data_IF_133425628707
#
_entry.id   IF_133425628707
#
_cell.length_a   1.000
_cell.length_b   1.000
_cell.length_c   1.000
_cell.angle_alpha   90.00
_cell.angle_beta   90.00
_cell.angle_gamma   90.00
#
_symmetry.space_group_name_H-M   'P 1'
#
loop_
_entity.id
_entity.type
_entity.pdbx_description
1 polymer ?
2 non-polymer ?
3 non-polymer ?
4 non-polymer ?
5 water ?
#
# COMPACT_ATOMS: atom_id res chain seq x y z
N UNK A 36 3.41 -28.94 5.07
CA UNK A 36 1.99 -28.93 5.56
C UNK A 36 1.02 -28.44 4.46
N UNK A 37 -0.22 -28.91 4.54
CA UNK A 37 -1.28 -28.58 3.57
C UNK A 37 -2.57 -28.27 4.35
N UNK A 38 -2.48 -27.29 5.23
CA UNK A 38 -3.57 -26.95 6.15
C UNK A 38 -4.53 -25.86 5.63
N UNK A 39 -4.15 -25.17 4.54
CA UNK A 39 -4.92 -24.01 4.06
C UNK A 39 -4.85 -22.79 4.99
N UNK A 40 -3.73 -22.64 5.70
CA UNK A 40 -3.48 -21.50 6.59
C UNK A 40 -2.16 -20.75 6.30
N UNK A 41 -1.35 -21.24 5.38
CA UNK A 41 -0.01 -20.67 5.17
C UNK A 41 -0.08 -19.34 4.43
N UNK A 42 0.98 -18.55 4.63
CA UNK A 42 1.10 -17.27 3.95
C UNK A 42 1.19 -17.42 2.44
N UNK A 43 0.62 -16.45 1.72
CA UNK A 43 0.76 -16.38 0.29
C UNK A 43 1.72 -15.26 -0.10
N UNK A 44 2.78 -15.63 -0.80
CA UNK A 44 3.83 -14.69 -1.15
C UNK A 44 3.65 -14.02 -2.51
N UNK A 45 2.45 -14.16 -3.08
CA UNK A 45 2.02 -13.39 -4.24
C UNK A 45 0.87 -12.45 -3.88
N UNK A 46 0.70 -12.19 -2.57
CA UNK A 46 -0.35 -11.31 -2.05
C UNK A 46 0.36 -10.20 -1.27
N UNK A 47 0.16 -8.96 -1.74
CA UNK A 47 0.87 -7.79 -1.25
C UNK A 47 -0.11 -6.86 -0.58
N UNK A 48 0.14 -6.48 0.67
CA UNK A 48 -0.79 -5.65 1.39
C UNK A 48 -0.13 -4.30 1.71
N UNK A 49 -0.72 -3.21 1.19
CA UNK A 49 -0.13 -1.89 1.33
C UNK A 49 -0.20 -1.39 2.80
N UNK A 50 0.98 -1.08 3.32
CA UNK A 50 1.17 -0.79 4.74
C UNK A 50 1.77 0.60 4.93
N UNK A 51 1.26 1.31 5.92
CA UNK A 51 1.65 2.68 6.20
C UNK A 51 2.27 2.72 7.61
N UNK A 52 3.45 3.33 7.72
CA UNK A 52 4.24 3.39 8.93
C UNK A 52 4.36 4.80 9.49
N UNK A 53 3.38 5.63 9.20
CA UNK A 53 3.47 7.05 9.52
C UNK A 53 2.69 7.48 10.77
N UNK A 54 2.16 6.52 11.52
CA UNK A 54 1.39 6.84 12.71
C UNK A 54 2.30 7.03 13.91
N UNK A 55 1.94 7.90 14.85
CA UNK A 55 2.71 8.03 16.09
C UNK A 55 1.86 7.89 17.34
N UNK A 56 2.54 7.60 18.45
CA UNK A 56 1.87 7.63 19.75
C UNK A 56 2.73 8.35 20.75
N UNK A 57 2.08 8.87 21.78
CA UNK A 57 2.79 9.49 22.85
C UNK A 57 3.80 8.51 23.44
N UNK A 58 3.39 7.24 23.54
CA UNK A 58 4.23 6.22 24.18
C UNK A 58 5.61 6.12 23.51
N UNK A 59 5.63 6.09 22.19
CA UNK A 59 6.88 5.93 21.45
C UNK A 59 7.42 7.21 20.82
N UNK A 60 6.55 8.00 20.19
CA UNK A 60 7.00 9.14 19.40
C UNK A 60 6.84 10.46 20.12
N UNK A 61 6.15 10.46 21.24
CA UNK A 61 5.85 11.69 21.95
C UNK A 61 4.81 12.56 21.25
N UNK A 62 4.16 12.01 20.23
CA UNK A 62 3.12 12.74 19.54
C UNK A 62 2.27 11.81 18.69
N UNK A 63 1.06 12.29 18.38
CA UNK A 63 0.08 11.55 17.59
C UNK A 63 0.06 11.88 16.07
N UNK A 64 1.22 11.62 15.46
CA UNK A 64 1.41 11.86 14.04
C UNK A 64 0.39 11.07 13.21
N UNK A 65 -0.16 11.74 12.20
CA UNK A 65 -1.15 11.23 11.25
C UNK A 65 -2.53 11.04 11.88
N UNK A 66 -2.63 10.62 13.14
CA UNK A 66 -3.93 10.69 13.81
C UNK A 66 -4.45 12.12 13.79
N UNK A 67 -3.52 13.06 13.96
CA UNK A 67 -3.72 14.48 13.63
C UNK A 67 -3.37 14.70 12.18
N UNK A 68 -4.19 15.44 11.45
CA UNK A 68 -3.94 15.64 10.01
C UNK A 68 -4.66 16.88 9.54
N UNK A 69 -4.06 17.59 8.61
CA UNK A 69 -4.71 18.71 7.95
C UNK A 69 -5.94 18.25 7.18
N UNK A 70 -6.95 19.11 7.15
CA UNK A 70 -8.11 18.90 6.29
C UNK A 70 -7.82 19.59 4.97
N UNK A 71 -8.00 18.85 3.87
CA UNK A 71 -7.69 19.39 2.56
C UNK A 71 -8.75 20.40 2.13
N UNK A 72 -8.34 21.53 1.54
CA UNK A 72 -9.34 22.41 0.92
C UNK A 72 -9.96 21.74 -0.29
N UNK A 73 -11.14 22.19 -0.65
CA UNK A 73 -11.85 21.70 -1.84
C UNK A 73 -11.16 22.28 -3.08
N UNK A 74 -10.61 21.42 -3.96
CA UNK A 74 -9.96 21.95 -5.17
C UNK A 74 -10.89 22.75 -6.09
N UNK A 75 -12.19 22.53 -5.98
CA UNK A 75 -13.18 23.30 -6.76
C UNK A 75 -13.94 24.36 -5.93
N UNK A 76 -13.44 24.66 -4.72
CA UNK A 76 -14.19 25.45 -3.72
C UNK A 76 -13.81 26.91 -3.53
N UNK A 77 -12.92 27.44 -4.36
CA UNK A 77 -12.60 28.87 -4.33
C UNK A 77 -11.59 29.25 -3.27
N UNK A 78 -11.25 30.53 -3.23
CA UNK A 78 -10.18 31.02 -2.38
C UNK A 78 -10.66 31.34 -0.97
N UNK A 79 -9.70 31.50 -0.07
CA UNK A 79 -9.99 31.84 1.30
C UNK A 79 -10.58 30.74 2.17
N UNK A 80 -10.45 29.49 1.75
CA UNK A 80 -10.85 28.39 2.62
C UNK A 80 -9.85 28.27 3.76
N UNK A 81 -10.37 28.06 4.96
CA UNK A 81 -9.54 27.76 6.12
C UNK A 81 -10.09 26.47 6.67
N UNK A 82 -9.82 25.34 5.97
CA UNK A 82 -10.43 24.04 6.29
C UNK A 82 -10.11 23.50 7.68
N UNK A 83 -8.97 23.91 8.20
CA UNK A 83 -8.57 23.51 9.54
C UNK A 83 -7.87 22.17 9.57
N UNK A 84 -7.84 21.59 10.76
CA UNK A 84 -7.10 20.37 11.03
C UNK A 84 -7.89 19.49 11.96
N UNK A 85 -7.62 18.21 11.85
CA UNK A 85 -8.14 17.20 12.78
C UNK A 85 -7.04 17.08 13.85
N UNK A 86 -7.40 17.24 15.15
CA UNK A 86 -6.34 17.36 16.15
C UNK A 86 -5.67 16.08 16.60
N UNK A 87 -6.23 14.91 16.27
CA UNK A 87 -5.64 13.66 16.69
C UNK A 87 -5.75 13.40 18.17
N UNK A 88 -6.80 13.93 18.77
CA UNK A 88 -7.14 13.59 20.15
C UNK A 88 -7.77 12.22 20.17
N UNK A 89 -8.01 11.69 21.36
CA UNK A 89 -8.69 10.40 21.42
C UNK A 89 -10.07 10.50 20.75
N UNK A 90 -10.75 11.63 20.91
CA UNK A 90 -12.09 11.79 20.41
C UNK A 90 -12.14 12.08 18.92
N UNK A 91 -11.10 12.68 18.37
CA UNK A 91 -11.12 13.20 17.00
C UNK A 91 -9.82 12.88 16.24
N UNK A 92 -9.87 11.79 15.49
CA UNK A 92 -8.75 11.33 14.69
C UNK A 92 -9.07 11.43 13.21
N UNK A 93 -8.02 11.39 12.40
CA UNK A 93 -8.11 11.59 10.96
C UNK A 93 -8.51 10.34 10.19
N UNK A 94 -9.67 9.81 10.56
CA UNK A 94 -10.26 8.65 9.91
C UNK A 94 -11.73 8.70 10.16
N UNK A 95 -12.48 8.08 9.23
CA UNK A 95 -13.90 7.86 9.45
C UNK A 95 -14.19 6.60 10.31
N UNK A 96 -13.16 5.78 10.49
CA UNK A 96 -13.20 4.57 11.33
C UNK A 96 -12.27 4.79 12.54
N UNK A 97 -12.24 3.79 13.44
CA UNK A 97 -11.44 3.92 14.64
C UNK A 97 -10.68 2.63 14.91
N UNK A 98 -9.35 2.69 15.03
CA UNK A 98 -8.58 1.47 15.20
C UNK A 98 -8.85 0.71 16.50
N UNK A 99 -8.93 -0.61 16.43
CA UNK A 99 -8.96 -1.44 17.63
C UNK A 99 -7.75 -1.19 18.53
N UNK A 100 -6.61 -0.94 17.91
CA UNK A 100 -5.39 -0.73 18.66
C UNK A 100 -5.22 0.70 19.16
N UNK A 101 -6.21 1.58 18.91
CA UNK A 101 -6.14 2.96 19.35
C UNK A 101 -5.17 3.78 18.51
N UNK A 102 -4.77 4.94 19.03
CA UNK A 102 -3.88 5.87 18.37
C UNK A 102 -2.45 5.35 18.56
N UNK A 103 -2.08 4.36 17.75
CA UNK A 103 -0.85 3.64 17.93
C UNK A 103 0.34 4.34 17.25
N UNK A 104 1.53 3.97 17.72
CA UNK A 104 2.75 4.36 17.05
C UNK A 104 3.22 3.24 16.13
N UNK A 105 3.57 3.61 14.90
CA UNK A 105 4.21 2.69 13.98
C UNK A 105 5.64 2.33 14.38
N UNK A 106 6.20 3.03 15.37
CA UNK A 106 7.51 2.72 15.94
C UNK A 106 7.45 1.85 17.19
N UNK A 107 6.26 1.43 17.63
CA UNK A 107 6.09 0.67 18.88
C UNK A 107 6.29 -0.81 18.53
N UNK A 108 7.40 -1.43 18.98
CA UNK A 108 7.59 -2.85 18.66
C UNK A 108 6.42 -3.74 19.05
N UNK A 109 5.67 -3.38 20.11
CA UNK A 109 4.56 -4.20 20.53
C UNK A 109 3.37 -4.10 19.51
N UNK A 110 3.17 -2.94 18.93
CA UNK A 110 2.15 -2.78 17.85
C UNK A 110 2.60 -3.56 16.64
N UNK A 111 3.88 -3.48 16.31
CA UNK A 111 4.39 -4.19 15.13
C UNK A 111 4.17 -5.71 15.28
N UNK A 112 4.42 -6.25 16.46
CA UNK A 112 4.15 -7.66 16.71
C UNK A 112 2.68 -8.01 16.38
N UNK A 113 1.77 -7.20 16.90
CA UNK A 113 0.35 -7.40 16.67
C UNK A 113 -0.01 -7.31 15.21
N UNK A 114 0.54 -6.32 14.51
CA UNK A 114 0.32 -6.23 13.06
C UNK A 114 0.79 -7.47 12.32
N UNK A 115 1.97 -8.00 12.68
CA UNK A 115 2.45 -9.20 11.99
C UNK A 115 1.53 -10.37 12.26
N UNK A 116 0.99 -10.50 13.48
CA UNK A 116 0.04 -11.55 13.75
C UNK A 116 -1.25 -11.35 12.92
N UNK A 117 -1.63 -10.10 12.66
CA UNK A 117 -2.76 -9.81 11.80
C UNK A 117 -2.49 -10.23 10.34
N UNK A 118 -1.27 -9.99 9.84
CA UNK A 118 -0.87 -10.46 8.52
C UNK A 118 -0.95 -11.98 8.46
N UNK A 119 -0.50 -12.67 9.51
CA UNK A 119 -0.60 -14.12 9.53
C UNK A 119 -2.08 -14.57 9.46
N UNK A 120 -2.95 -13.91 10.21
CA UNK A 120 -4.38 -14.24 10.15
C UNK A 120 -4.96 -14.02 8.76
N UNK A 121 -4.52 -12.97 8.08
CA UNK A 121 -5.00 -12.63 6.75
C UNK A 121 -4.37 -13.48 5.64
N UNK A 122 -3.28 -14.17 5.98
CA UNK A 122 -2.50 -14.98 5.02
C UNK A 122 -1.77 -14.15 3.98
N UNK A 123 -1.56 -12.86 4.29
CA UNK A 123 -0.91 -11.96 3.35
C UNK A 123 0.59 -12.01 3.60
N UNK A 124 1.35 -12.62 2.68
CA UNK A 124 2.75 -12.86 2.91
C UNK A 124 3.68 -11.70 2.66
N UNK A 125 3.23 -10.67 1.95
CA UNK A 125 4.10 -9.54 1.67
C UNK A 125 3.49 -8.22 2.13
N UNK A 126 4.27 -7.49 2.93
CA UNK A 126 3.96 -6.16 3.43
C UNK A 126 4.64 -5.17 2.46
N UNK A 127 3.80 -4.36 1.78
CA UNK A 127 4.30 -3.40 0.80
C UNK A 127 4.36 -2.03 1.48
N UNK A 128 5.55 -1.67 1.94
CA UNK A 128 5.77 -0.56 2.84
C UNK A 128 5.87 0.77 2.12
N UNK A 129 4.98 1.70 2.47
CA UNK A 129 5.07 3.09 1.98
C UNK A 129 6.45 3.64 2.26
N UNK A 130 7.03 4.33 1.27
CA UNK A 130 8.40 4.85 1.41
C UNK A 130 8.50 6.22 0.77
N UNK A 131 8.76 7.21 1.66
CA UNK A 131 8.71 8.63 1.33
C UNK A 131 10.06 9.32 1.31
N UNK A 132 11.15 8.58 1.44
CA UNK A 132 12.50 9.15 1.38
C UNK A 132 12.65 10.28 2.37
N UNK A 133 12.29 9.99 3.62
CA UNK A 133 12.35 11.00 4.67
C UNK A 133 13.77 11.37 5.06
N UNK A 134 14.73 10.46 4.87
CA UNK A 134 16.14 10.71 5.21
C UNK A 134 16.24 11.19 6.66
N UNK A 135 15.64 10.42 7.55
CA UNK A 135 15.65 10.73 8.96
C UNK A 135 15.84 9.47 9.75
N UNK A 136 16.51 9.62 10.86
CA UNK A 136 16.79 8.57 11.81
C UNK A 136 15.55 7.76 12.20
N UNK A 137 14.44 8.47 12.41
CA UNK A 137 13.27 7.81 12.94
C UNK A 137 12.67 6.86 11.87
N UNK A 138 12.74 7.24 10.57
CA UNK A 138 12.37 6.39 9.38
C UNK A 138 13.22 5.15 9.37
N UNK A 139 14.52 5.36 9.45
CA UNK A 139 15.46 4.26 9.38
C UNK A 139 15.21 3.27 10.52
N UNK A 140 14.95 3.79 11.70
CA UNK A 140 14.65 2.91 12.83
C UNK A 140 13.38 2.08 12.56
N UNK A 141 12.32 2.74 12.10
CA UNK A 141 11.06 2.09 11.83
C UNK A 141 11.19 0.96 10.81
N UNK A 142 11.90 1.24 9.72
CA UNK A 142 12.05 0.23 8.69
C UNK A 142 12.72 -1.02 9.26
N UNK A 143 13.78 -0.83 10.05
CA UNK A 143 14.44 -1.96 10.67
C UNK A 143 13.54 -2.74 11.61
N UNK A 144 12.75 -2.02 12.40
CA UNK A 144 11.82 -2.68 13.32
C UNK A 144 10.77 -3.50 12.57
N UNK A 145 10.28 -2.96 11.47
CA UNK A 145 9.28 -3.64 10.65
C UNK A 145 9.86 -4.91 10.03
N UNK A 146 11.04 -4.81 9.46
CA UNK A 146 11.70 -6.01 8.93
C UNK A 146 11.91 -7.07 10.01
N UNK A 147 12.40 -6.66 11.16
CA UNK A 147 12.62 -7.60 12.24
C UNK A 147 11.32 -8.29 12.67
N UNK A 148 10.27 -7.51 12.85
CA UNK A 148 9.01 -8.10 13.31
C UNK A 148 8.43 -9.02 12.23
N UNK A 149 8.51 -8.58 10.98
CA UNK A 149 8.02 -9.42 9.88
C UNK A 149 8.72 -10.77 9.86
N UNK A 150 10.03 -10.78 10.04
CA UNK A 150 10.77 -12.03 9.91
C UNK A 150 10.38 -13.05 10.95
N UNK A 151 9.96 -12.59 12.14
CA UNK A 151 9.58 -13.54 13.19
C UNK A 151 8.38 -14.39 12.77
N UNK A 152 7.59 -13.88 11.83
CA UNK A 152 6.39 -14.53 11.35
C UNK A 152 6.46 -14.96 9.89
N UNK A 153 7.67 -14.95 9.32
CA UNK A 153 7.90 -15.37 7.93
C UNK A 153 7.23 -14.42 6.91
N UNK A 154 6.89 -13.21 7.36
CA UNK A 154 6.37 -12.22 6.42
C UNK A 154 7.54 -11.54 5.71
N UNK A 155 7.30 -11.15 4.45
CA UNK A 155 8.27 -10.46 3.63
C UNK A 155 7.88 -9.01 3.48
N UNK A 156 8.88 -8.19 3.15
CA UNK A 156 8.69 -6.74 3.00
C UNK A 156 9.24 -6.32 1.65
N UNK A 157 8.44 -5.57 0.91
CA UNK A 157 8.91 -4.84 -0.26
C UNK A 157 8.53 -3.37 -0.07
N UNK A 158 9.04 -2.52 -0.97
CA UNK A 158 8.84 -1.07 -0.82
C UNK A 158 7.90 -0.51 -1.89
N UNK A 159 7.05 0.41 -1.46
CA UNK A 159 6.10 1.15 -2.28
C UNK A 159 6.65 2.55 -2.38
N UNK A 160 7.26 2.87 -3.51
CA UNK A 160 8.00 4.11 -3.69
C UNK A 160 7.05 5.25 -4.04
N UNK A 161 6.93 6.16 -3.10
CA UNK A 161 5.98 7.24 -3.19
C UNK A 161 6.55 8.43 -3.96
N UNK A 162 5.68 9.40 -4.32
CA UNK A 162 6.12 10.58 -5.07
C UNK A 162 6.76 11.64 -4.18
N UNK A 163 7.97 11.35 -3.76
CA UNK A 163 8.75 12.27 -2.90
C UNK A 163 9.27 13.46 -3.74
N UNK A 164 9.66 14.57 -3.05
CA UNK A 164 10.05 15.79 -3.77
C UNK A 164 11.19 15.58 -4.75
N UNK A 165 11.03 16.09 -5.97
CA UNK A 165 12.05 15.98 -7.02
C UNK A 165 12.38 14.54 -7.41
N UNK A 166 11.47 13.60 -7.11
CA UNK A 166 11.69 12.23 -7.56
C UNK A 166 11.99 12.23 -9.08
N UNK A 167 13.00 11.49 -9.46
CA UNK A 167 13.38 11.37 -10.87
C UNK A 167 14.12 10.06 -11.00
N UNK A 168 14.44 9.63 -12.23
CA UNK A 168 15.00 8.29 -12.35
C UNK A 168 16.40 8.15 -11.75
N UNK A 169 17.16 9.25 -11.69
CA UNK A 169 18.51 9.18 -11.12
C UNK A 169 18.45 8.99 -9.60
N UNK A 170 17.70 9.84 -8.89
CA UNK A 170 17.58 9.60 -7.46
C UNK A 170 16.77 8.35 -7.14
N UNK A 171 15.86 7.92 -8.01
CA UNK A 171 15.21 6.62 -7.80
C UNK A 171 16.25 5.51 -7.84
N UNK A 172 17.15 5.55 -8.84
CA UNK A 172 18.19 4.53 -8.90
C UNK A 172 19.00 4.54 -7.63
N UNK A 173 19.41 5.73 -7.21
CA UNK A 173 20.23 5.85 -6.00
C UNK A 173 19.51 5.29 -4.78
N UNK A 174 18.21 5.53 -4.70
CA UNK A 174 17.42 5.02 -3.60
C UNK A 174 17.17 3.52 -3.66
N UNK A 175 16.99 2.98 -4.86
CA UNK A 175 16.87 1.54 -5.02
C UNK A 175 18.18 0.87 -4.59
N UNK A 176 19.31 1.43 -5.01
CA UNK A 176 20.62 0.92 -4.60
C UNK A 176 20.72 0.97 -3.07
N UNK A 177 20.34 2.09 -2.47
CA UNK A 177 20.43 2.24 -1.02
C UNK A 177 19.55 1.21 -0.31
N UNK A 178 18.31 1.04 -0.77
CA UNK A 178 17.40 0.09 -0.12
C UNK A 178 17.89 -1.35 -0.25
N UNK A 179 18.36 -1.74 -1.45
CA UNK A 179 18.87 -3.08 -1.63
C UNK A 179 20.16 -3.29 -0.80
N UNK A 180 21.02 -2.28 -0.79
CA UNK A 180 22.25 -2.38 0.00
C UNK A 180 21.95 -2.50 1.50
N UNK A 181 21.05 -1.65 2.00
CA UNK A 181 20.76 -1.60 3.44
C UNK A 181 19.98 -2.82 3.91
N UNK A 182 19.00 -3.24 3.11
CA UNK A 182 17.99 -4.20 3.55
C UNK A 182 17.96 -5.49 2.77
N UNK A 183 18.69 -5.57 1.65
CA UNK A 183 18.58 -6.73 0.75
C UNK A 183 19.01 -8.04 1.37
N UNK A 184 19.91 -7.99 2.37
CA UNK A 184 20.34 -9.20 3.05
C UNK A 184 19.52 -9.49 4.30
N UNK A 185 18.53 -8.65 4.63
CA UNK A 185 17.65 -8.95 5.73
C UNK A 185 16.82 -10.16 5.32
N UNK A 186 16.65 -11.16 6.21
CA UNK A 186 15.86 -12.34 5.86
C UNK A 186 14.41 -12.08 5.45
N UNK A 187 13.83 -10.97 5.89
CA UNK A 187 12.48 -10.61 5.51
C UNK A 187 12.37 -9.82 4.22
N UNK A 188 13.49 -9.45 3.58
CA UNK A 188 13.40 -8.66 2.34
C UNK A 188 12.82 -9.54 1.23
N UNK A 189 11.79 -9.05 0.56
CA UNK A 189 11.11 -9.82 -0.46
C UNK A 189 11.92 -9.98 -1.74
N UNK A 190 11.90 -11.20 -2.31
CA UNK A 190 12.32 -11.42 -3.69
C UNK A 190 11.34 -12.38 -4.35
N UNK A 191 11.14 -12.13 -5.65
CA UNK A 191 10.37 -13.01 -6.52
C UNK A 191 11.33 -13.55 -7.58
N UNK A 192 11.51 -14.88 -7.60
CA UNK A 192 12.46 -15.54 -8.50
C UNK A 192 13.83 -14.81 -8.54
N UNK A 193 14.31 -14.45 -7.35
CA UNK A 193 15.61 -13.82 -7.20
C UNK A 193 15.67 -12.31 -7.31
N UNK A 194 14.54 -11.68 -7.62
CA UNK A 194 14.52 -10.23 -7.82
C UNK A 194 13.71 -9.51 -6.77
N UNK A 195 14.26 -8.42 -6.22
CA UNK A 195 13.39 -7.52 -5.44
C UNK A 195 12.21 -7.01 -6.27
N UNK A 196 11.16 -6.51 -5.61
CA UNK A 196 10.01 -5.92 -6.31
C UNK A 196 9.71 -4.58 -5.69
N UNK A 197 9.48 -3.57 -6.53
CA UNK A 197 9.03 -2.25 -6.05
C UNK A 197 7.74 -1.88 -6.74
N UNK A 198 6.80 -1.33 -5.99
CA UNK A 198 5.62 -0.64 -6.56
C UNK A 198 5.98 0.84 -6.66
N UNK A 199 5.62 1.46 -7.78
CA UNK A 199 5.92 2.88 -8.00
C UNK A 199 4.63 3.67 -8.12
N UNK A 200 4.29 4.41 -7.06
CA UNK A 200 3.06 5.17 -7.07
C UNK A 200 3.21 6.39 -7.95
N UNK A 201 2.14 6.71 -8.69
CA UNK A 201 2.06 7.86 -9.59
C UNK A 201 3.29 7.88 -10.54
N UNK A 202 3.60 6.68 -11.04
CA UNK A 202 4.67 6.52 -12.02
C UNK A 202 4.49 7.33 -13.31
N UNK A 203 3.24 7.75 -13.61
CA UNK A 203 2.96 8.68 -14.74
C UNK A 203 3.52 10.10 -14.55
N UNK A 204 3.89 10.46 -13.33
CA UNK A 204 4.55 11.74 -13.10
C UNK A 204 5.93 11.77 -13.76
N UNK A 205 6.42 10.63 -14.33
CA UNK A 205 7.74 10.58 -14.95
C UNK A 205 7.53 10.06 -16.36
N UNK A 206 8.12 10.76 -17.33
CA UNK A 206 7.97 10.42 -18.72
C UNK A 206 8.59 9.06 -19.04
N UNK A 207 7.99 8.33 -19.99
CA UNK A 207 8.58 7.08 -20.45
C UNK A 207 10.02 7.19 -20.92
N UNK A 208 10.36 8.32 -21.56
CA UNK A 208 11.75 8.49 -22.02
C UNK A 208 12.76 8.52 -20.86
N UNK A 209 12.33 9.02 -19.71
CA UNK A 209 13.16 8.95 -18.49
C UNK A 209 13.19 7.54 -17.92
N UNK A 210 12.01 6.91 -17.78
CA UNK A 210 11.97 5.54 -17.28
C UNK A 210 12.86 4.60 -18.09
N UNK A 211 12.89 4.78 -19.42
CA UNK A 211 13.66 3.89 -20.30
C UNK A 211 15.13 3.86 -19.89
N UNK A 212 15.63 5.01 -19.42
CA UNK A 212 17.03 5.13 -19.03
C UNK A 212 17.38 4.20 -17.87
N UNK A 213 16.40 3.98 -16.99
CA UNK A 213 16.53 3.15 -15.80
C UNK A 213 16.16 1.71 -16.07
N UNK A 214 15.15 1.48 -16.92
CA UNK A 214 14.48 0.20 -17.00
C UNK A 214 14.66 -0.58 -18.28
N UNK A 215 15.09 0.06 -19.35
CA UNK A 215 15.50 -0.70 -20.54
C UNK A 215 16.86 -1.35 -20.28
N UNK A 216 17.09 -2.56 -20.80
CA UNK A 216 18.43 -3.15 -20.67
C UNK A 216 19.53 -2.26 -21.27
N UNK A 217 19.17 -1.42 -22.23
CA UNK A 217 20.11 -0.51 -22.87
C UNK A 217 20.15 0.87 -22.28
N UNK A 218 19.37 1.11 -21.24
CA UNK A 218 19.26 2.45 -20.71
C UNK A 218 20.54 2.97 -20.11
N UNK A 219 20.70 4.29 -20.20
CA UNK A 219 21.89 5.00 -19.76
C UNK A 219 22.29 4.69 -18.31
N UNK A 220 21.28 4.51 -17.46
CA UNK A 220 21.51 4.21 -16.03
C UNK A 220 20.77 2.93 -15.65
N UNK A 221 20.82 1.94 -16.53
CA UNK A 221 20.00 0.76 -16.33
C UNK A 221 20.30 0.06 -15.00
N UNK A 222 19.25 -0.54 -14.44
CA UNK A 222 19.39 -1.54 -13.40
C UNK A 222 19.40 -2.96 -13.94
N UNK A 223 19.05 -3.15 -15.21
CA UNK A 223 18.96 -4.52 -15.74
C UNK A 223 20.37 -5.12 -15.79
N UNK A 224 20.45 -6.40 -15.40
CA UNK A 224 21.69 -7.16 -15.37
C UNK A 224 22.69 -6.64 -14.35
N UNK A 225 22.25 -5.84 -13.40
CA UNK A 225 23.10 -5.36 -12.32
C UNK A 225 22.67 -6.02 -11.03
N UNK A 226 23.44 -5.75 -9.98
CA UNK A 226 23.12 -6.20 -8.63
C UNK A 226 21.83 -5.58 -8.10
N UNK A 227 21.34 -4.54 -8.78
CA UNK A 227 20.22 -3.76 -8.29
C UNK A 227 18.99 -3.91 -9.17
N UNK A 228 18.98 -4.95 -10.01
CA UNK A 228 17.80 -5.19 -10.80
C UNK A 228 16.63 -5.56 -9.90
N UNK A 229 15.44 -5.26 -10.39
CA UNK A 229 14.21 -5.44 -9.63
C UNK A 229 13.03 -5.52 -10.57
N UNK A 230 11.97 -6.15 -10.09
CA UNK A 230 10.66 -6.06 -10.75
C UNK A 230 10.04 -4.71 -10.40
N UNK A 231 9.81 -3.89 -11.41
CA UNK A 231 9.30 -2.54 -11.23
C UNK A 231 7.86 -2.51 -11.71
N UNK A 232 6.95 -2.25 -10.77
CA UNK A 232 5.53 -2.34 -10.99
C UNK A 232 4.94 -0.92 -10.98
N UNK A 233 4.54 -0.43 -12.16
CA UNK A 233 4.04 0.93 -12.28
C UNK A 233 2.54 1.02 -12.08
N UNK A 234 2.05 2.23 -11.82
CA UNK A 234 0.65 2.45 -11.54
C UNK A 234 -0.10 2.71 -12.83
N UNK A 235 -0.92 1.73 -13.24
CA UNK A 235 -1.83 1.89 -14.38
C UNK A 235 -3.03 2.69 -13.94
N UNK A 236 -3.20 3.89 -14.50
CA UNK A 236 -4.32 4.75 -14.18
C UNK A 236 -5.43 4.73 -15.24
N UNK A 237 -5.16 5.34 -16.38
CA UNK A 237 -6.22 5.72 -17.33
C UNK A 237 -6.40 4.68 -18.44
N UNK A 238 -6.86 5.10 -19.61
CA UNK A 238 -7.32 4.17 -20.63
C UNK A 238 -6.16 3.42 -21.28
N UNK A 239 -6.44 2.26 -21.89
CA UNK A 239 -5.39 1.50 -22.58
C UNK A 239 -4.67 2.30 -23.66
N UNK A 240 -5.36 3.23 -24.33
CA UNK A 240 -4.70 3.96 -25.40
C UNK A 240 -3.50 4.75 -24.89
N UNK A 241 -3.57 5.19 -23.64
CA UNK A 241 -2.49 5.89 -22.98
C UNK A 241 -1.56 4.93 -22.23
N UNK A 242 -2.13 4.00 -21.49
CA UNK A 242 -1.33 3.19 -20.57
C UNK A 242 -0.53 2.09 -21.25
N UNK A 243 -1.05 1.50 -22.34
CA UNK A 243 -0.31 0.43 -23.00
C UNK A 243 1.06 0.95 -23.50
N UNK A 244 1.07 2.04 -24.30
CA UNK A 244 2.38 2.49 -24.76
C UNK A 244 3.23 3.01 -23.62
N UNK A 245 2.62 3.60 -22.59
CA UNK A 245 3.37 4.07 -21.42
C UNK A 245 4.16 2.90 -20.82
N UNK A 246 3.46 1.82 -20.49
CA UNK A 246 4.10 0.71 -19.80
C UNK A 246 5.18 0.07 -20.67
N UNK A 247 4.90 -0.08 -21.96
CA UNK A 247 5.89 -0.65 -22.87
C UNK A 247 7.10 0.24 -23.03
N UNK A 248 6.87 1.52 -23.30
CA UNK A 248 7.95 2.44 -23.58
C UNK A 248 8.78 2.76 -22.33
N UNK A 249 8.17 2.66 -21.16
CA UNK A 249 8.88 2.87 -19.88
C UNK A 249 9.62 1.62 -19.40
N UNK A 250 9.31 0.47 -20.01
CA UNK A 250 9.96 -0.79 -19.66
C UNK A 250 9.66 -1.26 -18.23
N UNK A 251 8.49 -0.92 -17.71
CA UNK A 251 8.05 -1.55 -16.45
C UNK A 251 7.88 -3.05 -16.63
N UNK A 252 8.15 -3.77 -15.55
CA UNK A 252 7.93 -5.22 -15.52
C UNK A 252 6.48 -5.59 -15.33
N UNK A 253 5.67 -4.67 -14.84
CA UNK A 253 4.29 -4.95 -14.56
C UNK A 253 3.57 -3.70 -14.10
N UNK A 254 2.35 -3.86 -13.65
CA UNK A 254 1.54 -2.75 -13.26
C UNK A 254 0.53 -3.17 -12.22
N UNK A 255 0.13 -2.19 -11.40
CA UNK A 255 -0.89 -2.32 -10.36
C UNK A 255 -1.84 -1.14 -10.50
N UNK A 256 -2.94 -1.18 -9.74
CA UNK A 256 -4.00 -0.19 -9.92
C UNK A 256 -4.27 0.68 -8.71
N UNK A 257 -3.85 0.21 -7.54
CA UNK A 257 -3.94 0.84 -6.22
C UNK A 257 -5.33 1.15 -5.71
N UNK A 258 -6.12 1.96 -6.39
CA UNK A 258 -7.29 2.58 -5.77
C UNK A 258 -8.28 1.53 -5.30
N UNK A 259 -8.74 1.69 -4.04
CA UNK A 259 -9.73 0.79 -3.49
C UNK A 259 -11.12 1.09 -3.99
N UNK A 260 -11.37 2.30 -4.50
CA UNK A 260 -12.70 2.71 -4.94
C UNK A 260 -12.92 2.31 -6.38
N UNK A 261 -13.87 1.39 -6.60
CA UNK A 261 -14.18 0.94 -7.95
C UNK A 261 -14.58 2.13 -8.82
N UNK A 262 -14.07 2.16 -10.02
CA UNK A 262 -14.45 3.17 -10.99
C UNK A 262 -13.75 4.51 -10.83
N UNK A 263 -12.87 4.64 -9.84
CA UNK A 263 -12.14 5.89 -9.66
C UNK A 263 -11.27 6.19 -10.89
N UNK A 264 -10.60 5.16 -11.39
CA UNK A 264 -9.85 5.24 -12.64
C UNK A 264 -10.27 4.06 -13.51
N UNK A 265 -9.88 4.08 -14.78
CA UNK A 265 -10.04 2.91 -15.65
C UNK A 265 -9.41 1.66 -14.99
N UNK A 266 -8.21 1.84 -14.45
CA UNK A 266 -7.49 0.74 -13.84
C UNK A 266 -8.17 0.14 -12.65
N UNK A 267 -8.87 0.97 -11.87
CA UNK A 267 -9.58 0.51 -10.67
C UNK A 267 -11.04 0.19 -10.96
N UNK A 268 -11.37 -0.09 -12.23
CA UNK A 268 -12.69 -0.57 -12.64
C UNK A 268 -12.56 -2.06 -12.92
N UNK A 269 -13.05 -2.92 -12.01
CA UNK A 269 -12.70 -4.34 -12.14
C UNK A 269 -13.21 -5.07 -13.40
N UNK A 270 -14.25 -4.55 -14.04
CA UNK A 270 -14.67 -5.13 -15.31
C UNK A 270 -13.60 -5.00 -16.40
N UNK A 271 -12.60 -4.15 -16.21
CA UNK A 271 -11.50 -4.06 -17.17
C UNK A 271 -10.38 -5.07 -16.91
N UNK A 272 -10.44 -5.79 -15.78
CA UNK A 272 -9.31 -6.60 -15.38
C UNK A 272 -9.02 -7.79 -16.29
N UNK A 273 -10.05 -8.47 -16.80
CA UNK A 273 -9.81 -9.54 -17.76
C UNK A 273 -9.00 -9.06 -18.97
N UNK A 274 -9.40 -7.93 -19.55
CA UNK A 274 -8.71 -7.32 -20.70
C UNK A 274 -7.29 -6.87 -20.37
N UNK A 275 -7.14 -6.30 -19.17
CA UNK A 275 -5.82 -5.85 -18.72
C UNK A 275 -4.88 -7.03 -18.56
N UNK A 276 -5.39 -8.13 -18.01
CA UNK A 276 -4.59 -9.32 -17.84
C UNK A 276 -4.21 -9.93 -19.20
N UNK A 277 -5.16 -9.97 -20.14
CA UNK A 277 -4.86 -10.48 -21.49
C UNK A 277 -3.72 -9.70 -22.13
N UNK A 278 -3.76 -8.38 -22.02
CA UNK A 278 -2.69 -7.54 -22.55
C UNK A 278 -1.38 -7.81 -21.83
N UNK A 279 -1.45 -7.89 -20.50
CA UNK A 279 -0.26 -8.18 -19.72
C UNK A 279 0.43 -9.47 -20.18
N UNK A 280 -0.36 -10.54 -20.31
CA UNK A 280 0.18 -11.82 -20.73
C UNK A 280 0.81 -11.73 -22.12
N UNK A 281 0.13 -11.04 -23.04
CA UNK A 281 0.61 -10.90 -24.42
C UNK A 281 1.93 -10.13 -24.49
N UNK A 282 2.18 -9.28 -23.50
CA UNK A 282 3.33 -8.37 -23.52
C UNK A 282 4.37 -8.66 -22.45
N UNK A 283 4.26 -9.83 -21.80
CA UNK A 283 5.25 -10.25 -20.82
C UNK A 283 5.31 -9.38 -19.57
N UNK A 284 4.16 -8.84 -19.17
CA UNK A 284 4.06 -7.98 -18.00
C UNK A 284 3.29 -8.66 -16.89
N UNK A 285 3.62 -8.29 -15.65
CA UNK A 285 2.96 -8.80 -14.46
C UNK A 285 1.85 -7.84 -14.00
N UNK A 286 0.61 -8.26 -14.05
CA UNK A 286 -0.52 -7.46 -13.57
C UNK A 286 -0.85 -7.86 -12.15
N UNK A 287 -0.83 -6.87 -11.25
CA UNK A 287 -1.11 -7.04 -9.84
C UNK A 287 -2.29 -6.12 -9.47
N UNK A 288 -3.51 -6.52 -9.81
CA UNK A 288 -4.65 -5.68 -9.50
C UNK A 288 -4.75 -5.42 -8.00
N UNK A 289 -5.27 -4.26 -7.65
CA UNK A 289 -5.46 -3.88 -6.25
C UNK A 289 -6.93 -3.98 -5.89
N UNK A 290 -7.18 -4.67 -4.76
CA UNK A 290 -8.53 -4.86 -4.24
C UNK A 290 -8.60 -4.24 -2.86
N UNK A 291 -9.76 -3.70 -2.53
CA UNK A 291 -9.97 -3.16 -1.21
C UNK A 291 -11.36 -3.35 -0.70
N UNK A 292 -11.57 -3.08 0.60
CA UNK A 292 -12.85 -3.41 1.22
C UNK A 292 -13.88 -2.30 1.19
N UNK A 293 -13.45 -1.11 0.77
CA UNK A 293 -14.30 0.08 0.73
C UNK A 293 -13.41 1.28 0.61
N UNK A 294 -14.03 2.46 0.65
CA UNK A 294 -13.29 3.73 0.60
C UNK A 294 -14.13 4.80 1.22
N UNK A 295 -13.53 5.60 2.10
CA UNK A 295 -14.15 6.83 2.56
C UNK A 295 -13.09 7.70 3.23
N UNK A 296 -12.95 8.93 2.74
CA UNK A 296 -11.91 9.82 3.23
C UNK A 296 -12.45 11.17 3.64
N UNK A 297 -13.74 11.25 3.97
CA UNK A 297 -14.36 12.56 4.13
C UNK A 297 -14.01 13.28 5.43
N UNK A 298 -13.38 12.63 6.42
CA UNK A 298 -12.85 13.42 7.54
C UNK A 298 -11.74 14.35 7.07
N UNK A 299 -10.84 13.85 6.23
CA UNK A 299 -9.74 14.69 5.74
C UNK A 299 -10.02 15.37 4.40
N UNK A 300 -11.00 14.88 3.62
CA UNK A 300 -11.37 15.46 2.34
C UNK A 300 -12.89 15.55 2.29
N UNK A 301 -13.50 16.52 3.01
CA UNK A 301 -14.97 16.50 3.16
C UNK A 301 -15.75 16.67 1.87
N UNK A 302 -15.10 17.23 0.87
CA UNK A 302 -15.63 17.47 -0.48
C UNK A 302 -15.55 16.25 -1.39
N UNK A 303 -14.97 15.14 -0.91
CA UNK A 303 -14.68 13.99 -1.76
C UNK A 303 -15.69 12.85 -1.62
N UNK A 304 -16.93 13.17 -1.25
CA UNK A 304 -17.89 12.14 -1.02
C UNK A 304 -18.28 11.27 -2.20
N UNK A 305 -18.09 11.75 -3.43
CA UNK A 305 -18.41 10.93 -4.59
C UNK A 305 -17.57 9.67 -4.70
N UNK A 306 -16.41 9.64 -4.00
CA UNK A 306 -15.52 8.49 -4.05
C UNK A 306 -15.88 7.46 -2.98
N UNK A 307 -16.83 7.77 -2.08
CA UNK A 307 -17.21 6.80 -1.06
C UNK A 307 -17.70 5.50 -1.72
N UNK A 308 -17.19 4.40 -1.19
CA UNK A 308 -17.68 3.07 -1.54
C UNK A 308 -17.99 2.36 -0.25
N UNK A 309 -19.26 2.00 -0.08
CA UNK A 309 -19.76 1.39 1.16
C UNK A 309 -19.33 -0.08 1.26
N UNK A 310 -18.99 -0.49 2.48
CA UNK A 310 -18.49 -1.85 2.69
C UNK A 310 -19.55 -2.93 2.61
N UNK A 311 -20.79 -2.57 2.94
CA UNK A 311 -21.93 -3.51 2.89
C UNK A 311 -21.61 -4.86 3.55
N UNK A 312 -21.11 -4.81 4.77
CA UNK A 312 -20.87 -6.02 5.57
C UNK A 312 -19.95 -7.03 4.88
N UNK A 313 -19.04 -6.52 4.07
CA UNK A 313 -18.08 -7.34 3.38
C UNK A 313 -18.38 -7.63 1.91
N UNK A 314 -19.59 -7.30 1.47
CA UNK A 314 -19.99 -7.67 0.10
C UNK A 314 -19.17 -6.91 -0.95
N UNK A 315 -18.79 -5.67 -0.67
CA UNK A 315 -17.94 -4.92 -1.61
C UNK A 315 -16.58 -5.59 -1.76
N UNK A 316 -15.97 -5.97 -0.64
CA UNK A 316 -14.65 -6.61 -0.68
C UNK A 316 -14.74 -7.92 -1.46
N UNK A 317 -15.78 -8.71 -1.16
CA UNK A 317 -15.96 -9.99 -1.84
C UNK A 317 -16.05 -9.78 -3.33
N UNK A 318 -16.85 -8.82 -3.76
CA UNK A 318 -17.01 -8.60 -5.19
C UNK A 318 -15.71 -8.23 -5.88
N UNK A 319 -14.92 -7.36 -5.24
CA UNK A 319 -13.69 -6.90 -5.86
C UNK A 319 -12.63 -8.03 -5.89
N UNK A 320 -12.50 -8.77 -4.78
CA UNK A 320 -11.55 -9.84 -4.72
C UNK A 320 -11.91 -10.93 -5.74
N UNK A 321 -13.20 -11.24 -5.85
CA UNK A 321 -13.64 -12.23 -6.84
C UNK A 321 -13.22 -11.80 -8.24
N UNK A 322 -13.39 -10.53 -8.59
CA UNK A 322 -13.01 -10.06 -9.92
C UNK A 322 -11.52 -10.24 -10.18
N UNK A 323 -10.70 -9.96 -9.16
CA UNK A 323 -9.25 -10.14 -9.33
C UNK A 323 -8.91 -11.60 -9.63
N UNK A 324 -9.49 -12.51 -8.84
CA UNK A 324 -9.22 -13.92 -9.01
C UNK A 324 -9.71 -14.42 -10.37
N UNK A 325 -10.92 -13.99 -10.76
CA UNK A 325 -11.48 -14.37 -12.04
C UNK A 325 -10.68 -13.89 -13.22
N UNK A 326 -9.97 -12.78 -13.08
CA UNK A 326 -9.15 -12.26 -14.15
C UNK A 326 -7.94 -13.16 -14.44
N UNK A 327 -7.60 -14.07 -13.53
CA UNK A 327 -6.54 -15.04 -13.79
C UNK A 327 -5.15 -14.50 -13.58
N UNK A 328 -5.02 -13.56 -12.67
CA UNK A 328 -3.75 -12.93 -12.38
C UNK A 328 -2.87 -13.82 -11.52
N UNK A 329 -1.59 -13.49 -11.52
CA UNK A 329 -0.55 -14.21 -10.79
C UNK A 329 -0.27 -13.66 -9.39
N UNK A 330 -0.79 -12.48 -9.10
CA UNK A 330 -0.48 -11.77 -7.88
C UNK A 330 -1.59 -10.75 -7.68
N UNK A 331 -1.87 -10.47 -6.40
CA UNK A 331 -2.92 -9.53 -6.03
C UNK A 331 -2.36 -8.59 -4.95
N UNK A 332 -2.76 -7.33 -5.04
CA UNK A 332 -2.41 -6.36 -4.00
C UNK A 332 -3.67 -5.90 -3.30
N UNK A 333 -3.52 -5.57 -2.01
CA UNK A 333 -4.62 -5.19 -1.14
C UNK A 333 -4.39 -3.77 -0.66
N UNK A 334 -5.39 -2.93 -1.00
CA UNK A 334 -5.47 -1.53 -0.56
C UNK A 334 -6.56 -1.43 0.47
N UNK A 335 -6.25 -1.46 1.77
CA UNK A 335 -4.90 -1.38 2.35
C UNK A 335 -4.90 -2.14 3.67
N UNK A 336 -3.71 -2.34 4.25
CA UNK A 336 -3.70 -2.77 5.65
C UNK A 336 -4.27 -1.66 6.54
N UNK A 337 -3.74 -0.45 6.37
CA UNK A 337 -3.93 0.59 7.37
C UNK A 337 -3.80 2.00 6.83
N UNK A 338 -4.40 2.27 5.66
CA UNK A 338 -4.59 3.66 5.24
C UNK A 338 -5.92 4.11 5.87
N UNK A 339 -5.83 4.49 7.14
CA UNK A 339 -7.01 4.87 7.91
C UNK A 339 -7.64 6.16 7.40
N UNK A 340 -6.84 7.05 6.83
CA UNK A 340 -7.40 8.30 6.32
C UNK A 340 -8.37 8.06 5.17
N UNK A 341 -8.10 7.00 4.39
CA UNK A 341 -8.87 6.71 3.21
C UNK A 341 -9.93 5.63 3.43
N UNK A 342 -10.00 5.08 4.63
CA UNK A 342 -11.04 4.13 4.95
C UNK A 342 -10.98 2.87 4.13
N UNK A 343 -9.78 2.51 3.68
CA UNK A 343 -9.58 1.30 2.91
C UNK A 343 -8.98 0.17 3.75
N UNK A 344 -8.80 0.40 5.05
CA UNK A 344 -8.05 -0.53 5.87
C UNK A 344 -8.79 -1.86 6.11
N UNK A 345 -8.01 -2.94 6.14
CA UNK A 345 -8.49 -4.22 6.66
C UNK A 345 -8.12 -4.44 8.13
N UNK A 346 -7.23 -3.60 8.66
CA UNK A 346 -6.86 -3.66 10.06
C UNK A 346 -8.14 -3.55 10.93
N UNK A 347 -8.21 -4.30 12.04
CA UNK A 347 -9.39 -4.22 12.90
C UNK A 347 -9.74 -2.82 13.38
N UNK A 348 -11.04 -2.53 13.28
CA UNK A 348 -11.67 -1.30 13.71
C UNK A 348 -12.76 -1.65 14.70
N UNK A 349 -13.04 -0.72 15.60
CA UNK A 349 -14.06 -0.93 16.64
C UNK A 349 -15.12 0.18 16.61
N UNK A 350 -16.33 -0.13 17.08
CA UNK A 350 -17.31 0.94 17.26
C UNK A 350 -16.81 1.99 18.25
N UNK A 351 -17.05 3.26 17.93
CA UNK A 351 -16.70 4.35 18.83
C UNK A 351 -17.49 5.57 18.50
N UNK A 352 -18.08 6.13 19.56
CA UNK A 352 -18.76 7.41 19.46
C UNK A 352 -18.17 8.29 20.55
N UNK A 353 -17.61 9.41 20.12
CA UNK A 353 -17.05 10.35 21.05
C UNK A 353 -17.91 11.58 21.02
N UNK A 354 -17.60 12.53 21.89
CA UNK A 354 -18.29 13.81 21.88
C UNK A 354 -18.06 14.58 20.59
N UNK A 355 -17.01 14.24 19.82
CA UNK A 355 -16.64 14.96 18.60
C UNK A 355 -17.06 14.31 17.28
N UNK A 356 -17.23 12.99 17.27
CA UNK A 356 -17.54 12.30 16.01
C UNK A 356 -18.10 10.93 16.30
N UNK A 357 -19.03 10.50 15.44
CA UNK A 357 -19.56 9.14 15.49
C UNK A 357 -18.87 8.38 14.36
N UNK A 358 -18.00 7.46 14.72
CA UNK A 358 -17.20 6.75 13.72
C UNK A 358 -18.04 5.67 13.05
N UNK A 359 -17.66 5.36 11.81
CA UNK A 359 -18.11 4.14 11.17
C UNK A 359 -17.41 2.95 11.81
N UNK A 360 -17.95 1.76 11.59
CA UNK A 360 -17.38 0.55 12.14
C UNK A 360 -17.74 -0.62 11.22
N UNK A 361 -17.36 -1.84 11.62
CA UNK A 361 -17.56 -3.00 10.74
C UNK A 361 -18.98 -3.58 10.76
N UNK A 362 -19.85 -2.81 11.38
CA UNK A 362 -21.29 -3.02 11.42
C UNK A 362 -21.65 -4.38 12.00
N UNK A 363 -22.27 -5.21 11.17
CA UNK A 363 -22.65 -6.56 11.61
C UNK A 363 -21.51 -7.55 11.67
N UNK A 364 -20.34 -7.12 11.22
CA UNK A 364 -19.16 -7.97 11.31
C UNK A 364 -18.30 -7.62 12.52
N UNK A 365 -17.52 -8.61 12.99
CA UNK A 365 -16.57 -8.41 14.11
C UNK A 365 -15.33 -7.62 13.66
N UNK A 366 -14.56 -7.08 14.61
CA UNK A 366 -13.39 -6.24 14.23
C UNK A 366 -12.38 -6.92 13.32
N UNK A 367 -12.15 -8.22 13.49
CA UNK A 367 -11.19 -8.95 12.64
C UNK A 367 -11.77 -9.56 11.38
N UNK A 368 -13.01 -9.21 11.04
CA UNK A 368 -13.67 -9.81 9.90
C UNK A 368 -12.88 -9.64 8.61
N UNK A 369 -12.32 -8.45 8.36
CA UNK A 369 -11.63 -8.24 7.09
C UNK A 369 -10.32 -9.00 7.04
N UNK A 370 -9.69 -9.27 8.18
CA UNK A 370 -8.53 -10.16 8.19
C UNK A 370 -8.92 -11.60 7.83
N UNK A 371 -9.96 -12.12 8.49
CA UNK A 371 -10.33 -13.51 8.20
C UNK A 371 -10.95 -13.65 6.84
N UNK A 372 -11.63 -12.61 6.35
CA UNK A 372 -12.15 -12.66 4.97
C UNK A 372 -11.05 -12.57 3.93
N UNK A 373 -9.99 -11.81 4.21
CA UNK A 373 -8.81 -11.85 3.36
C UNK A 373 -8.26 -13.27 3.27
N UNK A 374 -8.16 -13.95 4.41
CA UNK A 374 -7.65 -15.33 4.41
C UNK A 374 -8.50 -16.25 3.53
N UNK A 375 -9.82 -16.05 3.59
CA UNK A 375 -10.74 -16.80 2.72
C UNK A 375 -10.39 -16.59 1.26
N UNK A 376 -10.23 -15.32 0.86
CA UNK A 376 -9.93 -15.01 -0.54
C UNK A 376 -8.54 -15.45 -0.97
N UNK A 377 -7.56 -15.37 -0.06
CA UNK A 377 -6.23 -15.90 -0.37
C UNK A 377 -6.33 -17.38 -0.70
N UNK A 378 -7.13 -18.11 0.06
CA UNK A 378 -7.36 -19.53 -0.23
C UNK A 378 -7.98 -19.78 -1.59
N UNK A 379 -8.97 -18.96 -1.96
CA UNK A 379 -9.57 -19.08 -3.29
C UNK A 379 -8.57 -18.73 -4.40
N UNK A 380 -7.76 -17.71 -4.14
CA UNK A 380 -6.71 -17.32 -5.09
C UNK A 380 -5.73 -18.47 -5.29
N UNK A 381 -5.28 -19.10 -4.20
CA UNK A 381 -4.33 -20.21 -4.31
C UNK A 381 -4.91 -21.39 -5.03
N UNK A 382 -6.19 -21.64 -4.79
CA UNK A 382 -6.88 -22.76 -5.42
C UNK A 382 -6.88 -22.60 -6.94
N UNK A 383 -6.94 -21.33 -7.40
CA UNK A 383 -6.97 -20.94 -8.82
C UNK A 383 -5.61 -20.80 -9.49
N UNK A 384 -4.52 -20.77 -8.70
CA UNK A 384 -3.18 -20.38 -9.20
C UNK A 384 -2.56 -21.46 -10.06
#
# INVERSE_FOLDING_TARGET
>A
MGSSHHHHHHSSGLVPRGSHMDDNNPSNSENNGGNNNLGTELDYDTFCFYYDWYGSEAIDGQYRHWAHAIAPDPNGGSGQNPGTIPGTQESIASNFYPQLGRYSSSDPNILTKHMDMFVMARTGVLALTWWNEQDETEAKRIGLILDAADKKKIKVCFHLEPYPSRNVQNLRENIVKLITRYGNHPAFYRKDGKPLFFIYDSYLIEPSEWEKLLSPGGSITIRNTAYDALMIGLWTSSPTVQRPFILNAHFDGFYTYFAATGFTYGSTPTNWVSMQKWAKENGKIFIPSVGPGYIDTRIRPWNGSVIRTRTDGQYYDAMYRKAIEAGVSAISITSFNEWHEGSQIEPAVPYTSSEFTYLDYENREPDYYLTRTAYWVGKFRESKQ
#
